data_IF_045078647504
#
_entry.id   IF_045078647504
#
_cell.length_a   1.000
_cell.length_b   1.000
_cell.length_c   1.000
_cell.angle_alpha   90.00
_cell.angle_beta   90.00
_cell.angle_gamma   90.00
#
_symmetry.space_group_name_H-M   'P 1'
#
loop_
_entity.id
_entity.type
_entity.pdbx_description
1 polymer ?
#
# COMPACT_ATOMS: atom_id res chain seq x y z
N UNK A 1 -0.43 -10.29 -51.08
CA UNK A 1 -0.56 -10.76 -49.84
C UNK A 1 0.27 -11.64 -49.69
N UNK A 2 0.61 -11.24 -47.97
CA UNK A 2 1.32 -11.66 -47.29
C UNK A 2 2.70 -11.11 -46.81
N UNK A 3 2.46 -9.96 -46.10
CA UNK A 3 2.62 -10.18 -44.24
C UNK A 3 4.30 -10.00 -43.85
N UNK A 4 4.21 -8.35 -43.54
CA UNK A 4 5.61 -8.31 -42.71
C UNK A 4 6.06 -9.31 -41.86
N UNK A 5 7.49 -9.51 -41.55
CA UNK A 5 8.10 -9.25 -40.39
C UNK A 5 9.87 -8.44 -40.75
N UNK A 6 9.65 -7.50 -39.44
CA UNK A 6 10.91 -6.65 -38.89
C UNK A 6 11.49 -7.90 -37.77
N UNK A 7 12.63 -8.36 -38.26
CA UNK A 7 13.07 -8.95 -37.42
C UNK A 7 14.64 -7.95 -37.28
N UNK A 8 14.57 -6.76 -36.99
CA UNK A 8 15.89 -6.01 -36.63
C UNK A 8 17.07 -6.39 -35.43
N UNK A 9 18.14 -6.92 -35.61
CA UNK A 9 18.79 -7.73 -35.36
C UNK A 9 19.26 -7.25 -34.18
N UNK A 10 20.08 -7.90 -32.78
CA UNK A 10 21.11 -8.23 -32.21
C UNK A 10 21.92 -6.76 -32.49
N UNK A 11 22.54 -5.85 -31.22
CA UNK A 11 23.63 -5.35 -30.39
C UNK A 11 23.43 -4.86 -29.03
N UNK A 12 23.41 -5.62 -28.38
CA UNK A 12 24.71 -5.63 -27.58
C UNK A 12 25.23 -4.28 -27.12
N UNK A 13 25.28 -3.81 -25.96
CA UNK A 13 26.58 -3.35 -25.05
C UNK A 13 26.24 -3.32 -23.42
N UNK A 14 27.37 -3.61 -22.54
CA UNK A 14 27.32 -3.48 -21.44
C UNK A 14 26.86 -2.29 -20.87
N UNK A 15 26.52 -1.91 -19.89
CA UNK A 15 26.60 -1.23 -18.63
C UNK A 15 26.00 -1.08 -17.50
N UNK A 16 27.38 -1.25 -16.09
CA UNK A 16 27.32 -0.95 -15.20
C UNK A 16 26.06 0.12 -14.72
N UNK A 17 24.89 0.04 -14.15
CA UNK A 17 23.97 0.98 -13.84
C UNK A 17 22.88 0.27 -12.61
N UNK A 18 23.39 1.20 -11.07
CA UNK A 18 23.02 0.14 -10.33
C UNK A 18 21.15 0.32 -10.71
N UNK A 19 20.83 -0.66 -10.62
CA UNK A 19 19.47 -0.94 -10.64
C UNK A 19 18.40 -0.75 -9.21
N UNK A 20 18.39 0.74 -9.50
CA UNK A 20 17.17 1.10 -8.35
C UNK A 20 16.12 0.12 -9.44
N UNK A 21 15.77 -1.05 -8.96
CA UNK A 21 14.95 -1.59 -9.33
C UNK A 21 13.46 -0.93 -9.81
N UNK A 22 13.20 -0.21 -10.90
CA UNK A 22 12.09 0.73 -11.13
C UNK A 22 11.03 -0.50 -11.23
N UNK A 23 10.86 -0.50 -9.73
CA UNK A 23 9.16 -1.01 -9.80
C UNK A 23 8.46 -0.88 -10.59
N UNK A 24 7.63 -1.61 -11.40
CA UNK A 24 6.68 -1.08 -12.53
C UNK A 24 5.81 -0.38 -11.73
N UNK A 25 5.52 0.79 -11.90
CA UNK A 25 4.76 2.18 -11.21
C UNK A 25 3.34 2.02 -11.76
N UNK A 26 2.89 1.06 -11.91
CA UNK A 26 1.61 0.30 -12.20
C UNK A 26 1.20 -1.24 -12.35
N UNK A 27 1.55 -1.53 -11.67
CA UNK A 27 1.08 -2.79 -11.03
C UNK A 27 0.30 -2.38 -10.47
N UNK A 28 -1.38 -1.60 -9.94
CA UNK A 28 -2.35 -1.30 -9.24
C UNK A 28 -2.54 -2.69 -9.01
N UNK A 29 -2.08 -2.51 -7.42
CA UNK A 29 -2.37 -3.69 -6.23
C UNK A 29 -4.13 -4.21 -6.65
N UNK A 30 -4.04 -5.58 -7.30
CA UNK A 30 -5.46 -5.69 -7.37
C UNK A 30 -6.55 -6.08 -6.16
N UNK A 31 -5.75 -6.31 -4.36
CA UNK A 31 -5.70 -5.93 -3.69
C UNK A 31 -4.58 -6.03 -2.73
N UNK A 32 -5.31 -5.61 -1.54
CA UNK A 32 -4.34 -5.86 -0.45
C UNK A 32 -5.14 -5.02 0.84
N UNK A 33 -4.41 -6.38 1.99
CA UNK A 33 -4.61 -5.40 3.28
C UNK A 33 -3.21 -4.58 4.14
N UNK A 34 -3.63 -3.37 4.78
CA UNK A 34 -2.95 -2.30 5.53
C UNK A 34 -3.27 -2.17 6.59
N UNK A 35 -2.71 -2.41 7.66
CA UNK A 35 -2.45 -2.82 8.86
C UNK A 35 -1.96 -1.12 9.40
N UNK A 36 -2.47 -0.65 10.43
CA UNK A 36 -2.10 0.60 10.96
C UNK A 36 -2.25 0.97 12.59
N UNK A 37 -1.40 1.10 12.70
CA UNK A 37 -1.39 1.39 14.83
C UNK A 37 -1.30 2.82 14.69
N UNK A 38 -2.11 3.07 15.85
CA UNK A 38 -2.17 4.67 16.57
C UNK A 38 -2.25 4.64 17.99
N UNK A 39 -2.05 5.66 18.45
CA UNK A 39 -1.87 6.39 19.29
C UNK A 39 -2.75 7.26 19.90
N UNK A 40 -3.08 7.41 21.03
CA UNK A 40 -4.25 8.63 21.10
C UNK A 40 -5.00 8.71 23.05
N UNK A 41 -4.81 10.22 23.85
CA UNK A 41 -5.57 10.16 24.83
C UNK A 41 -6.43 9.04 25.25
N UNK A 42 -7.57 9.01 24.08
CA UNK A 42 -8.86 8.58 24.34
C UNK A 42 -9.00 7.19 23.60
N UNK A 43 -9.50 6.23 23.42
CA UNK A 43 -9.86 4.85 22.36
C UNK A 43 -10.12 5.59 20.79
N UNK A 44 -11.29 6.81 21.01
CA UNK A 44 -11.92 7.18 19.70
C UNK A 44 -10.85 7.81 19.00
N UNK A 45 -9.88 8.72 19.62
CA UNK A 45 -8.55 9.08 18.65
C UNK A 45 -7.15 8.26 18.59
N UNK A 46 -7.11 7.06 19.44
CA UNK A 46 -6.16 6.42 19.23
C UNK A 46 -6.97 5.18 17.68
N UNK A 47 -8.18 4.91 17.87
CA UNK A 47 -8.45 4.24 16.60
C UNK A 47 -8.55 4.72 15.24
N UNK A 48 -8.67 6.20 15.23
CA UNK A 48 -8.92 6.81 13.84
C UNK A 48 -7.66 7.10 14.12
N UNK A 49 -6.69 7.52 14.63
CA UNK A 49 -4.86 7.75 14.06
C UNK A 49 -4.98 6.24 13.82
N UNK A 50 -5.49 5.24 14.41
CA UNK A 50 -4.94 3.63 13.62
C UNK A 50 -5.40 3.66 12.10
N UNK A 51 -6.60 4.10 11.85
CA UNK A 51 -7.49 3.93 10.80
C UNK A 51 -6.48 5.03 9.89
N UNK A 52 -6.02 5.77 10.15
CA UNK A 52 -5.68 7.19 9.18
C UNK A 52 -3.97 6.69 8.83
N UNK A 53 -3.70 5.81 9.61
CA UNK A 53 -2.14 5.06 9.87
C UNK A 53 -2.26 4.14 8.44
N UNK A 54 -3.07 3.31 8.48
CA UNK A 54 -3.97 2.73 7.65
C UNK A 54 -3.99 2.84 6.37
N UNK A 55 -4.47 3.87 6.04
CA UNK A 55 -4.78 4.59 4.79
C UNK A 55 -3.71 5.11 4.28
N UNK A 56 -3.26 5.43 5.14
CA UNK A 56 -1.65 6.27 4.57
C UNK A 56 -0.83 5.25 3.64
N UNK A 57 -1.10 3.93 4.42
CA UNK A 57 -0.24 3.24 4.09
C UNK A 57 -0.86 2.23 2.45
N UNK A 58 -2.45 2.41 2.43
CA UNK A 58 -3.01 2.05 1.22
C UNK A 58 -2.56 2.87 0.43
N UNK A 59 -2.84 4.35 0.82
CA UNK A 59 -2.01 6.00 -0.22
C UNK A 59 -1.09 5.57 -0.62
N UNK A 60 0.25 4.49 -0.26
CA UNK A 60 1.54 4.89 -0.28
C UNK A 60 1.73 4.04 -1.63
N UNK A 61 0.37 3.05 -1.24
CA UNK A 61 0.59 1.26 -2.25
C UNK A 61 -0.47 1.89 -3.33
N UNK A 62 -0.65 3.09 -3.77
CA UNK A 62 -1.73 3.42 -5.28
C UNK A 62 -3.25 3.66 -4.93
N UNK A 63 -3.96 3.28 -3.84
CA UNK A 63 -4.73 3.14 -3.79
C UNK A 63 -5.39 4.33 -3.06
N UNK A 64 -7.02 4.73 -3.59
CA UNK A 64 -7.68 6.03 -3.15
C UNK A 64 -8.52 5.44 -1.69
N UNK A 65 -9.16 6.49 -0.81
CA UNK A 65 -9.61 5.89 0.00
C UNK A 65 -11.34 5.13 -0.13
N UNK A 66 -11.75 5.35 -0.89
CA UNK A 66 -12.79 4.96 -1.45
C UNK A 66 -12.58 3.58 -2.18
N UNK A 67 -11.63 2.71 -2.63
CA UNK A 67 -11.18 1.07 -2.49
C UNK A 67 -10.83 0.54 -1.24
N UNK A 68 -10.79 1.58 -0.24
CA UNK A 68 -10.54 0.54 0.63
C UNK A 68 -11.48 1.03 2.14
N UNK A 69 -11.80 -0.61 2.38
CA UNK A 69 -12.93 -0.79 3.41
C UNK A 69 -12.08 -1.38 4.90
N UNK A 70 -12.63 -0.42 5.93
CA UNK A 70 -11.82 -0.98 7.39
C UNK A 70 -12.48 -2.67 7.43
N UNK A 71 -11.48 -3.54 7.94
CA UNK A 71 -11.66 -5.02 8.21
C UNK A 71 -11.85 -4.83 9.53
N UNK A 72 -12.75 -5.43 9.71
CA UNK A 72 -13.09 -6.24 11.76
C UNK A 72 -13.07 -4.83 12.82
N UNK A 73 -13.58 -4.95 13.60
CA UNK A 73 -13.18 -4.14 14.94
C UNK A 73 -12.07 -3.64 15.41
N UNK A 74 -11.45 -2.16 15.69
CA UNK A 74 -10.81 -1.88 16.22
C UNK A 74 -10.32 -2.51 16.95
N UNK A 75 -9.01 -3.11 17.50
CA UNK A 75 -8.23 -3.76 18.26
C UNK A 75 -8.07 -2.06 19.72
N UNK A 76 -8.07 -1.75 20.58
CA UNK A 76 -7.30 -1.20 21.41
C UNK A 76 -6.94 -1.43 23.05
N UNK A 77 -5.83 -1.11 23.65
CA UNK A 77 -5.20 -1.27 24.79
C UNK A 77 -4.75 -0.17 25.22
N UNK A 78 -5.19 -0.46 26.81
CA UNK A 78 -4.55 1.36 27.92
C UNK A 78 -2.47 0.52 27.71
N UNK A 79 -1.85 1.40 28.08
CA UNK A 79 -0.51 0.80 28.57
C UNK A 79 -0.12 1.74 29.53
N UNK A 80 -0.71 2.38 30.35
CA UNK A 80 -0.63 3.27 30.83
C UNK A 80 -0.76 4.77 30.92
N UNK A 81 0.00 4.72 29.92
CA UNK A 81 -0.30 6.74 29.39
C UNK A 81 -1.02 7.01 28.47
N UNK A 82 -1.08 6.39 27.24
CA UNK A 82 -1.95 6.33 26.17
C UNK A 82 -2.81 5.29 25.97
N UNK A 83 -3.83 5.54 25.31
CA UNK A 83 -4.37 4.24 24.36
C UNK A 83 -3.86 3.97 22.90
N UNK A 84 -3.75 2.88 23.02
CA UNK A 84 -2.87 2.31 21.92
C UNK A 84 -3.42 1.33 20.79
N UNK A 85 -4.49 1.68 19.29
CA UNK A 85 -5.17 0.90 18.97
C UNK A 85 -4.80 0.62 17.15
N UNK A 86 -5.02 -0.55 16.98
CA UNK A 86 -5.17 -1.26 15.97
C UNK A 86 -6.00 -1.57 14.77
N UNK A 87 -5.87 -1.35 13.55
CA UNK A 87 -7.08 -1.61 12.56
C UNK A 87 -5.93 -1.80 11.45
N UNK A 88 -6.95 -2.98 10.32
CA UNK A 88 -7.06 -2.87 9.49
C UNK A 88 -7.53 -2.60 8.69
N UNK A 89 -7.01 -1.89 7.19
CA UNK A 89 -7.72 -2.22 6.06
C UNK A 89 -7.65 -2.56 4.67
N UNK A 90 -8.73 -3.39 4.46
CA UNK A 90 -8.51 -4.30 3.02
C UNK A 90 -9.01 -2.93 2.12
N UNK A 91 -8.29 -3.09 0.97
CA UNK A 91 -8.34 -2.20 -0.04
C UNK A 91 -8.20 -3.30 -1.92
N UNK A 92 -9.27 -2.61 -2.57
CA UNK A 92 -9.76 -3.70 -3.79
C UNK A 92 -9.73 -2.52 -5.22
N UNK A 93 -8.97 -2.91 -5.91
CA UNK A 93 -9.19 -2.17 -7.74
C UNK A 93 -10.00 -1.82 -8.29
#
# INVERSE_FOLDING_TARGET
>A
MRTISRLLGTAAAAGTMLVLAALPASATPAQGVYPGTGLGATVPIATQSALNHALAKARAAGFVNSQCAPVGDPSASFDGELWTADWEVLCTS
#
